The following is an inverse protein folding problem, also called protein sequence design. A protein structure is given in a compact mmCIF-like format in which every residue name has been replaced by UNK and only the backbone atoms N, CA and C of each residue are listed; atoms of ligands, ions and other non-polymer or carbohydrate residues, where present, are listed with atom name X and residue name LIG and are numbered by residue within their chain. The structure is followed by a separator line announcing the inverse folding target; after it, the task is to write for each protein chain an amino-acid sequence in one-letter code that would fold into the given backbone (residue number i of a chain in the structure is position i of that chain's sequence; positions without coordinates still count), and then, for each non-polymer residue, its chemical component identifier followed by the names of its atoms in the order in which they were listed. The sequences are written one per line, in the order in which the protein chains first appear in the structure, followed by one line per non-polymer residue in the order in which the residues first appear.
data_IF_163800129844
#
_entry.id   IF_163800129844
#
_cell.length_a   1.000
_cell.length_b   1.000
_cell.length_c   1.000
_cell.angle_alpha   90.00
_cell.angle_beta   90.00
_cell.angle_gamma   90.00
#
_symmetry.space_group_name_H-M   'P 1'
#
loop_
_entity.id
_entity.type
_entity.pdbx_description
1 polymer ?
#
# COMPACT_ATOMS: atom_id res chain seq x y z
N UNK A 1 40.31 -0.29 22.97
CA UNK A 1 40.59 1.11 23.00
C UNK A 1 39.02 1.83 22.33
N UNK A 2 38.79 2.52 23.55
CA UNK A 2 37.79 3.42 23.02
C UNK A 2 37.99 4.79 22.54
N UNK A 3 37.69 5.16 21.19
CA UNK A 3 38.03 6.79 20.54
C UNK A 3 36.69 7.50 21.24
N UNK A 4 37.45 8.68 21.65
CA UNK A 4 36.38 9.94 21.30
C UNK A 4 36.55 11.13 20.36
N UNK A 5 35.40 11.59 19.84
CA UNK A 5 35.62 12.75 19.05
C UNK A 5 35.57 13.56 19.77
N UNK A 6 36.50 14.54 19.99
CA UNK A 6 36.58 15.95 20.74
C UNK A 6 36.50 17.54 19.92
N UNK A 7 35.00 18.03 20.03
CA UNK A 7 35.54 19.43 18.82
C UNK A 7 35.36 20.34 19.85
N UNK A 8 36.53 21.49 19.58
CA UNK A 8 37.54 22.26 20.55
C UNK A 8 36.50 23.72 20.70
N UNK A 9 36.36 24.49 21.62
CA UNK A 9 35.66 25.43 21.03
C UNK A 9 36.07 26.69 20.35
N UNK A 10 37.35 27.15 19.62
CA UNK A 10 37.65 27.49 18.56
C UNK A 10 37.52 26.36 17.62
N UNK A 11 36.55 26.56 16.59
CA UNK A 11 36.52 25.28 15.34
C UNK A 11 36.10 26.37 14.09
N UNK A 12 36.69 26.58 13.25
CA UNK A 12 36.55 27.67 11.95
C UNK A 12 35.19 26.45 11.53
N UNK A 13 33.85 26.44 11.29
CA UNK A 13 33.54 25.47 10.47
C UNK A 13 33.21 26.42 9.06
N UNK A 14 33.82 25.70 7.79
CA UNK A 14 33.47 26.15 7.34
C UNK A 14 32.31 25.49 6.13
N UNK A 15 31.16 26.49 5.84
CA UNK A 15 30.38 25.76 4.93
C UNK A 15 30.21 26.28 3.65
N UNK A 16 31.01 25.36 2.86
CA UNK A 16 31.03 25.09 1.32
C UNK A 16 29.80 24.68 0.77
N UNK A 17 29.14 26.01 -0.22
CA UNK A 17 28.07 25.12 -1.37
C UNK A 17 28.19 24.59 -2.06
N UNK A 18 27.84 23.02 -2.28
CA UNK A 18 28.17 22.28 -3.38
C UNK A 18 27.49 22.33 -4.58
N UNK A 19 28.23 22.63 -6.04
CA UNK A 19 27.77 22.53 -7.24
C UNK A 19 26.82 21.63 -7.22
N UNK A 20 25.62 22.31 -8.08
CA UNK A 20 24.43 21.11 -8.26
C UNK A 20 24.55 19.61 -9.35
N UNK A 21 26.07 19.45 -9.33
CA UNK A 21 26.43 18.45 -9.95
C UNK A 21 27.16 17.58 -9.43
N UNK A 22 27.38 17.93 -8.03
CA UNK A 22 28.65 16.65 -7.43
C UNK A 22 28.05 15.39 -7.32
N UNK A 23 28.54 14.48 -7.05
CA UNK A 23 28.22 13.82 -7.22
C UNK A 23 27.66 12.92 -5.95
N UNK A 24 27.84 13.93 -4.78
CA UNK A 24 26.86 13.70 -3.81
C UNK A 24 25.84 13.89 -3.57
N UNK A 25 25.41 14.97 -4.54
CA UNK A 25 24.11 15.16 -4.56
C UNK A 25 23.74 14.45 -5.44
N UNK A 26 24.04 13.27 -6.32
CA UNK A 26 23.69 12.90 -7.32
C UNK A 26 23.23 11.18 -6.43
N UNK A 27 23.77 11.19 -4.92
CA UNK A 27 23.25 9.97 -4.39
C UNK A 27 22.34 10.17 -3.33
N UNK A 28 21.73 11.58 -3.38
CA UNK A 28 20.06 12.07 -2.70
C UNK A 28 19.61 12.07 -3.46
N UNK A 29 19.94 11.69 -5.20
CA UNK A 29 18.56 12.50 -6.50
C UNK A 29 18.18 10.73 -6.42
N UNK A 30 18.88 9.80 -6.23
CA UNK A 30 17.72 8.36 -6.30
C UNK A 30 16.84 8.79 -4.68
N UNK A 31 15.75 9.63 -5.30
CA UNK A 31 14.81 9.73 -4.70
C UNK A 31 13.89 8.20 -5.04
N UNK A 32 14.50 7.72 -3.53
CA UNK A 32 13.14 5.97 -3.66
C UNK A 32 11.77 6.69 -4.05
N UNK A 33 10.88 5.99 -4.95
CA UNK A 33 9.77 6.74 -5.00
C UNK A 33 8.57 6.45 -4.39
N UNK A 34 8.49 6.88 -2.98
CA UNK A 34 7.86 6.69 -1.51
C UNK A 34 6.60 6.94 -1.94
N UNK A 35 5.79 5.84 -1.19
CA UNK A 35 4.54 6.34 -0.99
C UNK A 35 3.98 7.37 -0.37
N UNK A 36 3.17 8.80 -0.73
CA UNK A 36 3.19 9.68 0.15
C UNK A 36 2.53 9.79 1.50
N UNK A 37 3.66 9.96 2.10
CA UNK A 37 4.02 10.02 3.69
C UNK A 37 2.96 10.60 4.74
N UNK A 38 1.95 11.76 3.97
CA UNK A 38 0.86 12.19 4.31
C UNK A 38 0.02 13.40 3.22
N UNK A 39 -0.94 13.57 3.81
CA UNK A 39 -2.56 13.94 2.79
C UNK A 39 -3.33 13.28 2.72
N UNK A 40 -4.09 13.67 1.87
CA UNK A 40 -5.02 12.90 1.27
C UNK A 40 -5.13 11.88 0.60
N UNK A 41 -4.85 10.18 0.50
CA UNK A 41 -4.64 8.95 -0.22
C UNK A 41 -6.28 9.07 -1.04
N UNK A 42 -5.73 8.78 -2.51
CA UNK A 42 -7.25 8.42 -3.40
C UNK A 42 -6.83 6.73 -3.35
N UNK A 43 -8.08 6.09 -2.54
CA UNK A 43 -7.59 4.59 -2.12
C UNK A 43 -8.76 3.66 -2.82
N UNK A 44 -8.47 2.26 -3.56
CA UNK A 44 -9.46 1.96 -4.19
C UNK A 44 -9.30 0.93 -3.20
N UNK A 45 -10.11 -0.14 -3.53
CA UNK A 45 -10.41 -1.72 -2.74
C UNK A 45 -10.61 -2.54 -3.89
N UNK A 46 -9.57 -3.64 -4.12
CA UNK A 46 -9.68 -4.63 -5.37
C UNK A 46 -10.28 -5.65 -4.89
N UNK A 47 -11.86 -6.09 -4.88
CA UNK A 47 -12.04 -7.56 -4.23
C UNK A 47 -12.00 -8.50 -6.01
N UNK A 48 -10.93 -9.27 -5.17
CA UNK A 48 -10.30 -10.11 -6.47
C UNK A 48 -11.15 -11.44 -6.52
N UNK A 49 -11.68 -11.74 -7.44
CA UNK A 49 -12.93 -12.90 -7.65
C UNK A 49 -11.82 -13.90 -8.45
N UNK A 50 -12.03 -15.28 -8.66
CA UNK A 50 -10.85 -16.08 -9.02
C UNK A 50 -11.32 -16.93 -10.11
N UNK A 51 -10.92 -18.28 -10.69
CA UNK A 51 -11.30 -18.90 -11.87
C UNK A 51 -12.65 -19.51 -12.02
N UNK A 52 -13.11 -19.76 -10.88
CA UNK A 52 -13.97 -20.57 -10.05
C UNK A 52 -15.18 -19.77 -9.65
N UNK A 53 -14.88 -18.37 -9.40
CA UNK A 53 -15.90 -17.97 -9.01
C UNK A 53 -16.14 -17.48 -7.77
N UNK A 54 -14.89 -18.31 -6.70
CA UNK A 54 -14.50 -18.09 -5.59
C UNK A 54 -14.05 -16.63 -5.20
N UNK A 55 -15.02 -15.94 -4.11
CA UNK A 55 -14.80 -14.66 -4.02
C UNK A 55 -14.77 -14.16 -2.59
N UNK A 56 -14.39 -13.36 -2.04
CA UNK A 56 -14.07 -12.67 -0.70
C UNK A 56 -16.04 -12.66 -0.14
N UNK A 57 -16.19 -13.25 1.22
CA UNK A 57 -17.40 -13.13 2.25
C UNK A 57 -18.06 -11.90 2.14
N UNK A 58 -17.00 -11.01 2.37
CA UNK A 58 -17.68 -9.57 2.18
C UNK A 58 -18.20 -8.81 1.07
N UNK A 59 -19.17 -8.18 0.86
CA UNK A 59 -19.78 -8.01 -0.62
C UNK A 59 -19.22 -5.92 -0.37
N UNK A 60 -19.45 -5.23 -1.62
CA UNK A 60 -18.99 -4.35 -2.14
C UNK A 60 -19.51 -3.50 -1.06
N UNK A 61 -20.66 -3.41 -0.62
CA UNK A 61 -21.11 -2.49 0.49
C UNK A 61 -20.68 -2.69 1.69
N UNK A 62 -20.25 -3.94 2.17
CA UNK A 62 -20.09 -4.18 3.47
C UNK A 62 -18.31 -3.61 3.48
N UNK A 63 -17.97 -3.93 2.43
CA UNK A 63 -16.54 -3.11 2.67
C UNK A 63 -16.14 -1.62 1.88
N UNK A 64 -16.88 -0.90 1.38
CA UNK A 64 -17.31 0.51 1.52
C UNK A 64 -17.65 0.96 3.31
N UNK A 65 -18.22 0.31 4.20
CA UNK A 65 -18.38 0.44 5.18
C UNK A 65 -17.43 0.40 5.91
N UNK A 66 -16.48 -1.04 6.20
CA UNK A 66 -15.65 -1.46 6.79
C UNK A 66 -14.15 -0.32 6.79
N UNK A 67 -14.05 0.26 5.35
CA UNK A 67 -13.05 1.33 4.80
C UNK A 67 -13.35 2.59 5.02
N UNK A 68 -14.15 3.11 4.75
CA UNK A 68 -14.72 4.44 4.73
C UNK A 68 -16.11 5.10 5.53
N UNK A 69 -17.11 3.96 5.43
CA UNK A 69 -18.48 5.13 5.85
C UNK A 69 -18.89 4.26 7.28
N UNK A 70 -18.58 3.71 8.46
CA UNK A 70 -18.67 2.66 9.45
C UNK A 70 -18.15 3.45 10.70
N UNK A 71 -18.96 3.59 11.20
CA UNK A 71 -18.43 4.25 12.42
C UNK A 71 -17.08 4.40 13.16
N UNK A 72 -16.86 3.26 13.07
CA UNK A 72 -15.21 2.56 13.35
C UNK A 72 -15.16 2.00 12.31
N UNK A 73 -14.43 2.80 10.93
CA UNK A 73 -14.02 2.30 9.64
C UNK A 73 -12.18 2.21 9.31
N UNK A 74 -11.55 1.74 8.49
CA UNK A 74 -10.20 2.23 8.78
C UNK A 74 -9.71 3.61 8.24
N UNK A 75 -10.48 4.60 8.03
CA UNK A 75 -10.34 5.67 7.32
C UNK A 75 -10.20 6.88 8.48
N UNK A 76 -11.19 6.48 9.97
CA UNK A 76 -11.09 7.21 11.05
C UNK A 76 -9.92 6.08 11.86
N UNK A 77 -9.55 5.16 11.56
CA UNK A 77 -8.51 4.32 12.27
C UNK A 77 -7.58 4.84 12.22
N UNK A 78 -6.76 5.39 10.75
CA UNK A 78 -5.81 5.92 10.08
C UNK A 78 -5.74 7.19 10.57
N UNK A 79 -6.49 7.93 10.37
CA UNK A 79 -7.05 9.45 10.95
C UNK A 79 -6.46 9.88 12.71
N UNK A 80 -6.98 9.17 13.13
CA UNK A 80 -6.96 8.85 14.70
C UNK A 80 -5.45 8.32 14.74
N UNK A 81 -4.68 7.36 14.40
CA UNK A 81 -3.23 7.04 14.63
C UNK A 81 -2.61 7.91 13.90
N UNK A 82 -2.57 8.54 12.93
CA UNK A 82 -1.69 9.89 12.17
C UNK A 82 -1.98 11.29 12.57
N UNK A 83 -2.79 11.67 13.73
CA UNK A 83 -3.69 12.82 13.88
C UNK A 83 -4.01 13.50 12.92
N UNK A 84 -4.62 13.04 11.98
CA UNK A 84 -4.99 14.00 10.42
C UNK A 84 -4.14 14.08 10.09
N UNK A 85 -2.52 13.59 9.86
CA UNK A 85 -1.49 13.98 8.67
C UNK A 85 -2.52 12.60 7.79
N UNK A 86 -2.51 11.78 7.99
CA UNK A 86 -2.75 10.76 6.73
C UNK A 86 -4.33 10.20 6.93
N UNK A 87 -5.40 11.02 5.82
CA UNK A 87 -6.57 10.34 5.32
C UNK A 87 -6.44 9.64 4.07
N UNK A 88 -7.32 8.56 3.99
CA UNK A 88 -7.73 8.04 3.01
C UNK A 88 -9.37 8.32 2.73
N UNK A 89 -9.31 8.38 1.81
CA UNK A 89 -10.53 8.96 0.74
C UNK A 89 -10.99 7.91 -0.76
N UNK A 90 -12.16 6.86 -0.60
CA UNK A 90 -12.53 5.99 -1.65
C UNK A 90 -12.19 7.33 -3.28
N UNK A 91 -11.54 6.33 -3.97
CA UNK A 91 -11.39 6.53 -5.50
C UNK A 91 -12.64 6.81 -5.95
N UNK A 92 -12.71 7.50 -7.41
CA UNK A 92 -14.17 7.85 -7.92
C UNK A 92 -14.01 6.67 -9.00
N UNK A 93 -14.12 5.33 -8.51
CA UNK A 93 -14.07 3.98 -9.47
C UNK A 93 -15.23 2.96 -8.43
N UNK A 94 -15.70 2.29 -9.58
CA UNK A 94 -16.52 1.22 -8.93
C UNK A 94 -17.79 1.65 -7.90
N UNK A 95 -17.60 1.13 -7.09
CA UNK A 95 -19.03 1.37 -6.11
C UNK A 95 -18.06 1.77 -4.79
N UNK A 96 -17.83 3.25 -5.14
CA UNK A 96 -17.52 4.00 -3.65
C UNK A 96 -15.85 3.79 -3.25
N UNK A 97 -15.40 3.53 -4.53
CA UNK A 97 -13.97 3.08 -4.54
C UNK A 97 -13.73 1.41 -4.21
N UNK A 98 -14.64 0.67 -4.32
CA UNK A 98 -14.48 -1.04 -4.62
C UNK A 98 -14.89 -1.22 -5.80
N UNK A 99 -13.67 -2.13 -6.37
CA UNK A 99 -14.25 -2.50 -7.73
C UNK A 99 -14.03 -4.26 -7.18
N UNK A 100 -14.89 -4.96 -8.49
CA UNK A 100 -14.76 -6.07 -8.75
C UNK A 100 -13.28 -6.87 -9.78
N UNK A 101 -12.24 -7.59 -9.56
CA UNK A 101 -11.41 -8.08 -10.52
C UNK A 101 -11.75 -8.93 -10.13
N UNK A 102 -11.93 -9.89 -12.13
CA UNK A 102 -11.71 -11.24 -11.89
C UNK A 102 -10.04 -11.81 -12.26
N UNK A 103 -9.78 -12.95 -11.91
CA UNK A 103 -8.95 -12.96 -12.28
C UNK A 103 -8.95 -14.57 -12.64
N UNK A 104 -7.83 -15.17 -13.47
CA UNK A 104 -7.95 -16.78 -14.39
C UNK A 104 -7.02 -17.51 -13.42
N UNK A 105 -6.96 -17.62 -12.63
CA UNK A 105 -5.87 -18.18 -11.38
C UNK A 105 -7.44 -18.86 -10.29
N UNK A 106 -6.95 -20.26 -9.97
CA UNK A 106 -8.15 -20.80 -9.20
C UNK A 106 -7.11 -20.32 -7.69
N UNK A 107 -7.45 -19.67 -6.70
CA UNK A 107 -7.44 -19.25 -5.43
C UNK A 107 -7.25 -20.88 -4.54
N UNK A 108 -7.87 -21.51 -4.36
CA UNK A 108 -7.32 -22.83 -3.84
C UNK A 108 -6.14 -23.06 -3.77
N UNK A 109 -5.42 -23.37 -2.52
CA UNK A 109 -4.26 -23.59 -2.41
C UNK A 109 -2.99 -22.77 -3.47
N UNK A 110 -3.38 -22.00 -3.92
CA UNK A 110 -2.38 -20.74 -4.87
C UNK A 110 -1.62 -20.10 -3.85
N UNK A 111 -0.92 -19.53 -4.11
CA UNK A 111 0.22 -18.84 -3.48
C UNK A 111 -0.16 -17.18 -3.65
N UNK A 112 -0.44 -16.31 -2.57
CA UNK A 112 -0.91 -15.22 -2.67
C UNK A 112 -0.18 -14.41 -3.53
N UNK A 113 1.08 -14.10 -4.17
CA UNK A 113 2.17 -13.39 -4.48
C UNK A 113 1.14 -14.15 -5.98
N UNK A 114 1.22 -15.21 -6.56
CA UNK A 114 -0.10 -15.26 -8.01
C UNK A 114 -0.88 -14.45 -7.63
N UNK A 115 -1.46 -15.18 -6.96
CA UNK A 115 -3.46 -14.10 -6.98
C UNK A 115 -3.44 -12.42 -7.40
N UNK A 116 -2.29 -11.95 -6.41
CA UNK A 116 -1.94 -10.36 -6.17
C UNK A 116 -1.14 -10.13 -7.63
N UNK A 117 -0.39 -10.72 -8.16
CA UNK A 117 0.30 -10.29 -9.97
C UNK A 117 -1.07 -10.18 -10.34
N UNK A 118 -1.39 -11.36 -10.22
CA UNK A 118 -2.54 -11.41 -11.84
C UNK A 118 -3.67 -10.08 -11.71
N UNK A 119 -4.11 -9.94 -10.31
CA UNK A 119 -4.90 -8.92 -9.79
C UNK A 119 -4.54 -7.79 -10.02
N UNK A 120 -3.17 -7.50 -9.77
CA UNK A 120 -2.34 -6.17 -10.24
C UNK A 120 -2.44 -5.62 -11.11
N UNK A 121 -2.37 -7.31 -12.38
CA UNK A 121 -2.23 -6.54 -13.60
C UNK A 121 -3.80 -5.92 -14.47
N UNK A 122 -4.64 -6.87 -13.72
CA UNK A 122 -6.06 -6.53 -14.15
C UNK A 122 -6.21 -5.18 -13.87
N UNK A 123 -5.78 -4.67 -12.57
CA UNK A 123 -6.38 -3.75 -12.00
C UNK A 123 -5.55 -2.53 -12.62
N UNK A 124 -4.00 -2.71 -13.25
CA UNK A 124 -3.52 -1.85 -13.81
C UNK A 124 -3.95 -1.97 -15.28
N UNK A 125 -4.25 -2.69 -15.81
CA UNK A 125 -5.02 -2.63 -17.22
C UNK A 125 -6.65 -1.79 -17.13
N UNK A 126 -7.15 -1.91 -16.25
CA UNK A 126 -8.25 -1.19 -16.26
C UNK A 126 -8.22 0.30 -15.87
N UNK A 127 -7.53 0.68 -14.80
CA UNK A 127 -7.72 1.57 -14.01
C UNK A 127 -5.95 2.59 -14.23
N UNK A 128 -5.06 1.74 -14.73
CA UNK A 128 -4.07 2.54 -14.66
C UNK A 128 -2.94 2.76 -13.43
N UNK A 129 -2.18 3.85 -13.51
CA UNK A 129 -1.59 3.99 -11.48
C UNK A 129 -2.05 5.62 -11.22
N UNK A 130 -3.13 4.94 -11.07
CA UNK A 130 -4.05 6.38 -10.86
C UNK A 130 -4.33 6.89 -9.27
N UNK A 131 -4.00 5.79 -8.87
CA UNK A 131 -4.30 5.56 -7.09
C UNK A 131 -3.28 5.86 -6.51
N UNK A 132 -3.06 6.27 -4.88
CA UNK A 132 -2.50 6.27 -3.52
C UNK A 132 -2.44 5.79 -2.99
N UNK A 133 -3.30 4.56 -2.63
CA UNK A 133 -3.59 3.31 -2.37
C UNK A 133 -4.50 2.21 -2.87
N UNK A 134 -4.08 0.76 -2.72
CA UNK A 134 -4.86 -0.07 -3.29
C UNK A 134 -4.89 -1.58 -2.38
N UNK A 135 -5.96 -1.18 -1.94
CA UNK A 135 -6.47 -2.48 -0.85
C UNK A 135 -6.49 -3.45 -1.64
N UNK A 136 -5.82 -4.69 -1.68
CA UNK A 136 -6.58 -6.03 -2.00
C UNK A 136 -6.91 -7.04 -1.10
N UNK A 137 -8.43 -7.47 -1.42
CA UNK A 137 -9.01 -8.58 -0.70
C UNK A 137 -8.85 -9.36 -1.06
N UNK A 138 -8.25 -10.62 -1.34
CA UNK A 138 -8.73 -12.02 -1.89
C UNK A 138 -9.06 -13.05 -0.83
N UNK A 139 -9.52 -13.55 -2.30
CA UNK A 139 -10.72 -15.39 -2.00
C UNK A 139 -10.49 -16.11 -0.75
N UNK A 140 -10.93 -16.92 -0.21
CA UNK A 140 -10.74 -17.56 0.66
C UNK A 140 -9.74 -18.96 0.27
N UNK A 141 -8.91 -19.58 0.76
CA UNK A 141 -8.06 -20.47 0.43
C UNK A 141 -6.60 -20.24 -0.02
N UNK A 142 -6.31 -19.06 -0.08
CA UNK A 142 -4.98 -18.31 -0.40
C UNK A 142 -3.93 -19.26 0.32
N UNK A 143 -2.71 -19.01 -0.25
CA UNK A 143 -1.59 -19.68 0.54
C UNK A 143 -0.15 -18.41 0.68
N UNK A 144 0.15 -18.62 2.33
CA UNK A 144 0.65 -17.58 2.42
C UNK A 144 1.91 -18.10 2.74
N UNK A 145 3.50 -18.20 1.66
CA UNK A 145 4.49 -19.64 2.11
C UNK A 145 4.15 -20.77 2.22
N UNK A 146 3.23 -21.37 1.85
CA UNK A 146 2.75 -22.13 2.18
C UNK A 146 1.71 -22.66 3.44
N UNK A 147 1.67 -21.35 3.99
CA UNK A 147 0.58 -21.93 5.06
C UNK A 147 -0.62 -21.22 4.75
N UNK A 148 -1.96 -21.79 5.36
CA UNK A 148 -3.04 -21.48 4.64
C UNK A 148 -3.02 -20.47 6.83
N UNK A 149 -4.28 -19.45 6.54
CA UNK A 149 -4.61 -18.90 7.55
C UNK A 149 -3.75 -17.76 7.86
N UNK A 150 -3.17 -16.96 6.96
CA UNK A 150 -2.39 -15.57 6.90
C UNK A 150 -3.58 -14.72 7.01
N UNK A 151 -3.56 -13.49 7.56
CA UNK A 151 -4.03 -12.42 7.86
C UNK A 151 -4.60 -11.25 7.01
N UNK A 152 -3.07 -10.62 6.87
CA UNK A 152 -2.82 -9.26 6.05
C UNK A 152 -1.54 -9.13 5.95
N UNK A 153 -1.23 -8.55 4.88
CA UNK A 153 0.52 -7.54 4.59
C UNK A 153 0.39 -6.57 3.87
N UNK A 154 1.42 -5.76 4.45
CA UNK A 154 1.68 -4.49 3.54
C UNK A 154 2.70 -3.87 2.69
N UNK A 155 3.00 -3.40 1.86
CA UNK A 155 4.59 -3.25 1.93
C UNK A 155 4.84 -2.09 2.43
N UNK A 156 6.07 -2.02 2.96
CA UNK A 156 6.74 -0.68 2.88
C UNK A 156 7.57 -0.11 1.98
N UNK A 157 6.90 1.38 2.07
CA UNK A 157 7.26 2.32 0.94
C UNK A 157 6.20 1.78 -0.43
N UNK A 158 5.27 1.18 -0.48
CA UNK A 158 4.20 1.05 -1.81
C UNK A 158 2.64 1.48 -1.16
N UNK A 159 2.26 1.36 -2.34
CA UNK A 159 0.83 1.32 -2.55
C UNK A 159 -0.48 0.28 -2.17
N UNK A 160 0.40 -0.71 -1.88
CA UNK A 160 -0.21 -2.24 -2.43
C UNK A 160 -0.55 -2.45 -0.77
N UNK A 161 -1.92 -2.95 -0.01
CA UNK A 161 -1.70 -3.96 0.95
C UNK A 161 -2.58 -5.13 0.78
N UNK A 162 -2.49 -6.27 0.76
CA UNK A 162 -3.06 -7.40 0.84
C UNK A 162 -4.01 -7.82 2.17
N UNK A 163 -5.28 -8.13 2.03
CA UNK A 163 -5.75 -8.79 2.92
C UNK A 163 -6.42 -10.38 2.74
N UNK A 164 -6.61 -11.25 3.77
CA UNK A 164 -7.30 -12.83 3.46
C UNK A 164 -8.65 -12.82 4.07
N UNK A 165 -9.02 -13.11 3.24
CA UNK A 165 -10.42 -13.22 3.47
C UNK A 165 -11.40 -14.72 3.74
#
# INVERSE_FOLDING_TARGET
NFSKLVVPDEVLVQIENLPRNDPRHQQQQRGRNFAKLSGTLRTVVVRVIDANNTQPSLNSVQLKDRVFTDLINLKTQMEGCSKNQLIIEPANVGSGGIVNVRINIIAKNSETYELFSAARKEVQKNYGDSFDLILYVLPPGTLSAGKRNWVAYGYLNWINSVYND
#
